data_IF_103837932695
#
_entry.id   IF_103837932695
#
_cell.length_a   1.000
_cell.length_b   1.000
_cell.length_c   1.000
_cell.angle_alpha   90.00
_cell.angle_beta   90.00
_cell.angle_gamma   90.00
#
_symmetry.space_group_name_H-M   'P 1'
#
loop_
_entity.id
_entity.type
_entity.pdbx_description
1 polymer ?
#
# COMPACT_ATOMS: atom_id res chain seq x y z
N UNK A 1 56.36 -12.02 27.08
CA UNK A 1 57.04 -13.27 26.37
C UNK A 1 55.20 -13.58 25.78
N UNK A 2 54.88 -13.74 24.62
CA UNK A 2 53.76 -13.36 23.69
C UNK A 2 52.74 -14.90 24.56
N UNK A 3 51.43 -14.27 24.59
CA UNK A 3 50.49 -14.42 23.74
C UNK A 3 48.98 -13.58 23.47
N UNK A 4 49.29 -13.26 22.18
CA UNK A 4 48.35 -12.89 21.57
C UNK A 4 46.36 -13.71 21.85
N UNK A 5 45.12 -12.89 22.38
CA UNK A 5 43.97 -13.18 22.31
C UNK A 5 43.69 -12.21 21.20
N UNK A 6 43.38 -13.05 20.50
CA UNK A 6 42.62 -12.34 18.98
C UNK A 6 41.26 -11.98 18.82
N UNK A 7 40.92 -10.90 18.56
CA UNK A 7 40.09 -9.82 18.06
C UNK A 7 39.10 -10.99 17.20
N UNK A 8 38.61 -11.24 17.27
CA UNK A 8 37.24 -11.47 16.51
C UNK A 8 35.91 -10.73 17.13
N UNK A 9 35.73 -9.84 16.82
CA UNK A 9 35.25 -8.92 17.35
C UNK A 9 34.02 -8.59 16.96
N UNK A 10 32.96 -8.46 18.28
CA UNK A 10 31.43 -8.67 18.69
C UNK A 10 30.95 -7.80 17.51
N UNK A 11 31.39 -6.97 16.36
CA UNK A 11 30.77 -6.45 14.99
C UNK A 11 30.68 -7.55 14.51
N UNK A 12 31.12 -8.87 13.77
CA UNK A 12 30.43 -10.04 13.28
C UNK A 12 29.17 -10.79 13.90
N UNK A 13 29.04 -10.38 15.17
CA UNK A 13 28.15 -11.26 15.43
C UNK A 13 26.45 -10.37 15.02
N UNK A 14 27.29 -9.01 15.48
CA UNK A 14 26.04 -7.88 14.97
C UNK A 14 25.58 -7.22 13.62
N UNK A 15 26.96 -7.68 12.70
CA UNK A 15 26.68 -7.88 11.33
C UNK A 15 25.83 -9.19 10.68
N UNK A 16 25.95 -10.21 11.39
CA UNK A 16 25.11 -11.63 10.79
C UNK A 16 23.67 -11.30 11.00
N UNK A 17 23.34 -10.63 12.34
CA UNK A 17 21.67 -10.52 12.72
C UNK A 17 20.56 -9.40 12.09
N UNK A 18 21.76 -8.60 11.65
CA UNK A 18 21.05 -7.41 10.37
C UNK A 18 21.10 -8.06 9.21
N UNK A 19 21.64 -8.77 8.62
CA UNK A 19 21.72 -9.69 7.29
C UNK A 19 20.75 -10.54 7.61
N UNK A 20 20.40 -11.16 8.63
CA UNK A 20 19.03 -12.26 8.66
C UNK A 20 17.88 -11.37 9.09
N UNK A 21 17.27 -10.49 9.44
CA UNK A 21 16.05 -9.55 9.11
C UNK A 21 15.84 -8.93 8.27
N UNK A 22 17.24 -8.66 7.41
CA UNK A 22 16.52 -8.08 5.99
C UNK A 22 16.49 -8.99 4.89
N UNK A 23 16.77 -9.82 4.54
CA UNK A 23 16.76 -10.88 3.69
C UNK A 23 15.39 -11.63 3.00
N UNK A 24 14.37 -11.51 3.83
CA UNK A 24 12.88 -12.03 3.79
C UNK A 24 11.79 -12.03 3.43
N UNK A 25 11.90 -9.98 3.37
CA UNK A 25 11.00 -9.56 2.82
C UNK A 25 10.99 -9.93 1.11
N UNK A 26 10.19 -10.96 0.80
CA UNK A 26 9.53 -11.31 -0.04
C UNK A 26 8.89 -10.41 -0.92
N UNK A 27 9.03 -9.43 -1.48
CA UNK A 27 8.39 -8.24 -2.09
C UNK A 27 7.91 -9.72 -3.12
N UNK A 28 6.53 -9.95 -2.49
CA UNK A 28 5.47 -10.82 -3.03
C UNK A 28 4.95 -9.72 -4.63
N UNK A 29 5.47 -10.38 -5.40
CA UNK A 29 5.57 -9.15 -6.98
C UNK A 29 3.91 -9.06 -7.58
N UNK A 30 3.12 -10.12 -6.90
CA UNK A 30 2.59 -10.74 -7.30
C UNK A 30 0.55 -10.16 -5.84
N UNK A 31 1.20 -8.81 -5.76
CA UNK A 31 -0.38 -9.48 -5.13
C UNK A 31 -0.91 -7.78 -5.61
N UNK A 32 -2.04 -7.31 -5.43
CA UNK A 32 -2.67 -6.50 -5.80
C UNK A 32 -3.36 -5.58 -4.86
N UNK A 33 -2.80 -4.35 -4.64
CA UNK A 33 -3.42 -3.55 -3.52
C UNK A 33 -5.00 -2.50 -3.85
N UNK A 34 -5.51 -2.78 -4.78
CA UNK A 34 -6.55 -2.50 -5.40
C UNK A 34 -8.11 -3.10 -4.95
N UNK A 35 -7.28 -4.74 -5.03
CA UNK A 35 -8.26 -5.72 -4.75
C UNK A 35 -8.44 -6.13 -3.05
N UNK A 36 -6.91 -5.88 -2.91
CA UNK A 36 -6.04 -6.42 -1.51
C UNK A 36 -6.40 -8.24 -1.58
N UNK A 37 -5.66 -8.14 -2.55
CA UNK A 37 -5.25 -9.64 -3.54
C UNK A 37 -3.46 -9.89 -3.36
N UNK A 38 -3.51 -11.34 -2.51
CA UNK A 38 -2.13 -12.20 -3.60
C UNK A 38 -2.42 -13.39 -4.00
N UNK A 39 -1.73 -13.43 -5.13
CA UNK A 39 -1.43 -14.61 -6.18
C UNK A 39 -0.39 -15.40 -5.75
N UNK A 40 -0.32 -16.19 -6.43
CA UNK A 40 0.66 -17.51 -6.49
C UNK A 40 1.86 -17.50 -7.47
N UNK A 41 0.90 -16.60 -8.97
CA UNK A 41 1.90 -16.74 -9.51
C UNK A 41 1.83 -14.96 -10.47
N UNK A 42 2.96 -14.73 -11.13
CA UNK A 42 2.75 -13.59 -11.67
C UNK A 42 2.04 -13.51 -12.82
N UNK A 43 1.69 -14.54 -13.78
CA UNK A 43 0.80 -14.42 -14.88
C UNK A 43 -0.35 -14.89 -14.18
N UNK A 44 -0.86 -15.15 -13.54
CA UNK A 44 -2.03 -14.69 -12.29
C UNK A 44 -2.33 -13.81 -12.11
N UNK A 45 -1.63 -12.87 -11.78
CA UNK A 45 -1.63 -11.25 -11.18
C UNK A 45 -1.51 -10.52 -12.36
N UNK A 46 -0.79 -10.46 -13.24
CA UNK A 46 -0.76 -9.95 -14.38
C UNK A 46 -2.03 -9.75 -15.13
N UNK A 47 -3.01 -11.24 -15.04
CA UNK A 47 -4.14 -11.63 -15.66
C UNK A 47 -5.22 -10.94 -14.86
N UNK A 48 -5.11 -10.86 -13.52
CA UNK A 48 -5.88 -10.14 -12.94
C UNK A 48 -6.16 -8.50 -12.77
N UNK A 49 -5.11 -8.25 -13.17
CA UNK A 49 -4.72 -6.36 -13.21
C UNK A 49 -5.04 -5.81 -14.60
N UNK A 50 -4.68 -7.22 -15.39
CA UNK A 50 -5.36 -6.70 -17.28
C UNK A 50 -6.96 -6.61 -17.00
N UNK A 51 -7.30 -7.44 -16.18
CA UNK A 51 -9.18 -7.19 -15.85
C UNK A 51 -9.22 -5.91 -15.36
N UNK A 52 -8.85 -4.99 -14.42
CA UNK A 52 -9.18 -3.84 -14.05
C UNK A 52 -9.65 -2.93 -14.86
N UNK A 53 -10.82 -1.99 -14.48
CA UNK A 53 -11.50 -1.11 -15.19
C UNK A 53 -11.49 0.22 -14.29
N UNK A 54 -11.50 1.02 -15.17
CA UNK A 54 -11.55 2.79 -14.68
C UNK A 54 -12.55 3.09 -14.30
N UNK A 55 -13.34 3.79 -13.23
CA UNK A 55 -14.39 3.58 -13.01
C UNK A 55 -14.76 5.27 -13.72
N UNK A 56 -13.95 5.98 -13.80
CA UNK A 56 -14.41 7.34 -14.97
C UNK A 56 -15.62 8.50 -14.41
N UNK A 57 -16.40 8.29 -13.40
CA UNK A 57 -17.38 8.87 -13.20
C UNK A 57 -17.53 9.99 -11.98
N UNK A 58 -17.82 11.50 -11.86
CA UNK A 58 -17.61 12.77 -11.64
C UNK A 58 -15.75 13.23 -11.68
N UNK A 59 -14.73 12.49 -12.56
CA UNK A 59 -13.94 12.51 -12.33
C UNK A 59 -12.43 11.36 -11.51
N UNK A 60 -13.87 10.60 -11.21
CA UNK A 60 -12.82 9.15 -10.32
C UNK A 60 -12.15 8.23 -11.30
N UNK A 61 -10.49 8.28 -10.50
CA UNK A 61 -9.71 7.76 -11.23
C UNK A 61 -9.06 6.25 -10.88
N UNK A 62 -10.29 5.83 -9.93
CA UNK A 62 -9.81 4.14 -9.14
C UNK A 62 -10.07 3.30 -10.11
N UNK A 63 -9.06 2.68 -9.99
CA UNK A 63 -9.06 1.35 -11.25
C UNK A 63 -9.07 -0.02 -10.24
N UNK A 64 -9.69 -1.07 -10.32
CA UNK A 64 -10.22 -2.13 -10.03
C UNK A 64 -10.61 -3.13 -10.46
N UNK A 65 -10.84 -4.59 -10.11
CA UNK A 65 -11.88 -5.50 -10.59
C UNK A 65 -12.94 -4.95 -11.08
N UNK A 66 -14.34 -5.19 -12.04
CA UNK A 66 -15.44 -4.54 -12.29
C UNK A 66 -16.59 -4.68 -11.31
N UNK A 67 -16.26 -6.29 -10.52
CA UNK A 67 -17.51 -6.43 -9.04
C UNK A 67 -17.16 -5.26 -8.06
N UNK A 68 -15.94 -4.78 -8.21
CA UNK A 68 -15.19 -3.86 -6.96
C UNK A 68 -16.28 -2.81 -7.57
N UNK A 69 -15.64 -2.02 -8.42
CA UNK A 69 -15.99 -0.75 -9.35
C UNK A 69 -17.79 -0.86 -9.54
N UNK A 70 -18.51 -1.61 -9.79
CA UNK A 70 -19.41 -1.75 -9.44
C UNK A 70 -20.30 -1.52 -7.79
N UNK A 71 -19.75 -1.91 -6.63
CA UNK A 71 -19.94 -1.57 -5.77
C UNK A 71 -19.21 -0.81 -5.40
N UNK A 72 -18.12 0.44 -5.60
CA UNK A 72 -17.47 1.86 -5.60
C UNK A 72 -18.32 2.94 -6.16
N UNK A 73 -19.44 2.29 -7.73
CA UNK A 73 -20.22 2.87 -8.03
C UNK A 73 -21.25 3.26 -6.86
N UNK A 74 -21.84 2.36 -6.58
CA UNK A 74 -22.98 2.11 -5.63
C UNK A 74 -23.03 2.82 -4.42
N UNK A 75 -22.43 2.66 -3.79
CA UNK A 75 -21.67 3.11 -2.48
C UNK A 75 -21.00 4.51 -2.13
N UNK A 76 -20.42 4.87 -3.95
CA UNK A 76 -19.65 6.38 -3.41
C UNK A 76 -20.77 7.44 -4.09
N UNK A 77 -20.46 6.87 -5.70
CA UNK A 77 -21.68 7.65 -6.51
C UNK A 77 -23.33 8.08 -6.40
N UNK A 78 -23.70 6.51 -6.32
CA UNK A 78 -25.34 6.57 -6.37
C UNK A 78 -25.76 6.92 -4.88
N UNK A 79 -25.00 7.15 -4.26
CA UNK A 79 -25.48 7.36 -2.83
C UNK A 79 -25.21 8.94 -2.25
N UNK A 80 -24.77 9.77 -3.19
CA UNK A 80 -24.52 10.87 -2.90
C UNK A 80 -23.64 11.09 -2.49
N UNK A 81 -22.17 10.46 -1.78
CA UNK A 81 -21.65 10.45 -0.73
C UNK A 81 -20.19 11.33 -1.31
N UNK A 82 -19.83 10.61 -2.61
CA UNK A 82 -18.68 11.29 -3.41
C UNK A 82 -19.01 13.20 -3.46
N UNK A 83 -19.93 13.35 -3.87
CA UNK A 83 -20.02 14.64 -3.82
C UNK A 83 -20.24 15.92 -2.64
N UNK A 84 -20.66 14.73 -1.61
CA UNK A 84 -20.48 15.52 -0.20
C UNK A 84 -19.24 16.28 0.12
N UNK A 85 -18.58 14.72 -0.03
CA UNK A 85 -16.85 14.58 0.72
C UNK A 85 -16.32 15.50 -0.48
N UNK A 86 -16.51 15.67 -1.88
CA UNK A 86 -15.22 16.62 -2.49
C UNK A 86 -15.93 18.04 -2.64
N UNK A 87 -17.48 18.22 -1.89
CA UNK A 87 -17.54 19.88 -1.18
C UNK A 87 -16.99 20.29 -0.59
N UNK A 88 -16.16 19.76 0.38
CA UNK A 88 -15.66 20.17 1.87
C UNK A 88 -15.04 21.02 1.78
N UNK A 89 -15.31 22.20 2.33
CA UNK A 89 -14.93 24.11 1.69
C UNK A 89 -13.16 23.71 2.64
N UNK A 90 -12.17 24.05 1.89
CA UNK A 90 -11.10 24.47 1.77
C UNK A 90 -10.54 25.00 3.29
N UNK A 91 -11.22 25.70 3.80
CA UNK A 91 -11.28 26.43 5.12
C UNK A 91 -11.42 25.26 5.97
N UNK A 92 -12.29 24.53 6.14
CA UNK A 92 -12.61 23.67 7.37
C UNK A 92 -11.50 22.10 6.97
N UNK A 93 -10.48 22.13 6.10
CA UNK A 93 -9.61 21.11 5.88
C UNK A 93 -8.42 21.82 6.73
N UNK A 94 -8.25 23.33 6.34
CA UNK A 94 -6.76 24.02 7.02
C UNK A 94 -7.02 23.68 8.70
N UNK A 95 -8.71 23.71 9.09
CA UNK A 95 -8.93 23.85 10.75
C UNK A 95 -8.24 22.82 11.17
N UNK A 96 -9.19 21.69 9.98
CA UNK A 96 -9.18 20.30 10.87
C UNK A 96 -7.25 20.03 10.99
N UNK A 97 -6.52 20.55 10.08
CA UNK A 97 -5.30 20.13 10.33
C UNK A 97 -4.30 20.72 11.14
N UNK A 98 -4.66 21.93 11.57
CA UNK A 98 -4.41 23.08 12.98
C UNK A 98 -4.58 22.27 14.16
N UNK A 99 -6.35 21.60 14.25
CA UNK A 99 -6.63 21.04 15.28
C UNK A 99 -5.67 19.88 16.23
N UNK A 100 -4.94 19.13 14.72
CA UNK A 100 -4.85 17.86 15.17
C UNK A 100 -3.08 17.93 15.26
N UNK A 101 -2.50 19.14 14.73
CA UNK A 101 -1.16 19.57 14.84
C UNK A 101 -1.06 20.26 16.41
N UNK A 102 -2.02 20.44 17.30
CA UNK A 102 -1.94 20.48 18.82
C UNK A 102 -1.63 19.61 19.71
#
# INVERSE_FOLDING_TARGET
>A
MYVCMSTVSLRYFVITIVLIEGLLVKQDNCYCGSCDRGFSSEEDFETHCAGHVTCGLDGCTLSADPKVIDKHIKLQHKSGLYKRLVNENPHDIQKWIEERKR
#
